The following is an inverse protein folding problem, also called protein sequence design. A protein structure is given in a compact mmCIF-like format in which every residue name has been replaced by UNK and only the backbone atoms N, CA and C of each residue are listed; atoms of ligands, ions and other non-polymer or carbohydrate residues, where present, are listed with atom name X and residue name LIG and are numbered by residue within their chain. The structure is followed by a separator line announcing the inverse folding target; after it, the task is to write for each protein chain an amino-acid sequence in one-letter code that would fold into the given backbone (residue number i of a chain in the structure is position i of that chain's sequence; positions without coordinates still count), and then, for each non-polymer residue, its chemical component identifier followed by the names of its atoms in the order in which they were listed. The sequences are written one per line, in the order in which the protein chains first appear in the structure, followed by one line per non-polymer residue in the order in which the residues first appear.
data_IF_935040971042
#
_entry.id   IF_935040971042
#
_cell.length_a   1.000
_cell.length_b   1.000
_cell.length_c   1.000
_cell.angle_alpha   90.00
_cell.angle_beta   90.00
_cell.angle_gamma   90.00
#
_symmetry.space_group_name_H-M   'P 1'
#
loop_
_entity.id
_entity.type
_entity.pdbx_description
1 polymer ?
#
# COMPACT_ATOMS: atom_id res chain seq x y z
N UNK A 1 -11.54 11.01 7.32
CA UNK A 1 -10.00 11.49 7.15
C UNK A 1 -10.98 12.48 5.64
N UNK A 2 -10.16 13.84 5.54
CA UNK A 2 -10.79 14.52 4.44
C UNK A 2 -9.48 14.80 3.52
N UNK A 3 -10.44 15.18 1.84
CA UNK A 3 -9.55 14.86 0.78
C UNK A 3 -9.90 16.03 -0.03
N UNK A 4 -9.16 16.56 -0.62
CA UNK A 4 -8.89 18.07 -1.16
C UNK A 4 -8.70 17.22 -2.72
N UNK A 5 -9.70 17.64 -4.08
CA UNK A 5 -9.89 16.89 -5.16
C UNK A 5 -8.63 17.70 -6.05
N UNK A 6 -8.14 19.11 -5.85
CA UNK A 6 -7.19 19.63 -6.61
C UNK A 6 -6.18 18.44 -7.59
N UNK A 7 -5.79 18.99 -8.46
CA UNK A 7 -4.78 18.36 -9.35
C UNK A 7 -5.23 16.20 -9.56
N UNK A 8 -6.43 15.92 -9.08
CA UNK A 8 -6.45 14.87 -9.01
C UNK A 8 -6.74 14.12 -10.51
N UNK A 9 -6.90 14.52 -11.57
CA UNK A 9 -7.37 14.50 -12.79
C UNK A 9 -5.47 14.51 -13.33
N UNK A 10 -4.65 15.02 -13.11
CA UNK A 10 -3.77 15.21 -13.62
C UNK A 10 -2.30 14.13 -13.14
N UNK A 11 -2.92 14.12 -11.46
CA UNK A 11 -2.47 12.42 -10.86
C UNK A 11 -2.63 11.04 -11.27
N UNK A 12 -3.62 11.26 -11.72
CA UNK A 12 -4.39 9.79 -12.35
C UNK A 12 -4.15 9.52 -14.15
N UNK A 13 -3.84 10.39 -14.37
CA UNK A 13 -3.28 10.09 -16.32
C UNK A 13 -1.88 9.51 -15.85
N UNK A 14 -2.29 8.17 -16.84
CA UNK A 14 -0.40 7.08 -16.20
C UNK A 14 -0.86 6.75 -17.73
N UNK A 15 -0.79 7.46 -18.83
CA UNK A 15 -0.32 7.06 -20.37
C UNK A 15 0.73 8.12 -20.52
N UNK A 16 1.76 7.85 -21.47
CA UNK A 16 2.31 8.13 -21.80
C UNK A 16 2.19 8.69 -23.05
N UNK A 17 2.32 9.66 -23.70
CA UNK A 17 1.64 10.35 -24.84
C UNK A 17 2.68 9.57 -26.19
N UNK A 18 1.99 9.04 -27.19
CA UNK A 18 2.84 8.13 -27.81
C UNK A 18 4.15 9.11 -28.28
N UNK A 19 3.96 10.59 -29.18
CA UNK A 19 5.15 10.88 -29.48
C UNK A 19 6.15 10.90 -28.21
N UNK A 20 6.05 11.20 -27.26
CA UNK A 20 7.16 10.64 -25.96
C UNK A 20 7.05 9.27 -25.92
N UNK A 21 6.99 8.43 -26.09
CA UNK A 21 7.32 7.32 -26.16
C UNK A 21 7.77 6.85 -27.19
N UNK A 22 7.66 7.34 -28.10
CA UNK A 22 8.45 7.16 -30.02
C UNK A 22 9.72 7.80 -29.86
N UNK A 23 9.94 9.53 -29.00
CA UNK A 23 11.03 9.92 -28.88
C UNK A 23 11.84 8.86 -27.73
N UNK A 24 11.48 8.25 -27.02
CA UNK A 24 12.13 7.66 -26.14
C UNK A 24 12.94 6.21 -26.60
N UNK A 25 12.27 5.87 -27.36
CA UNK A 25 13.04 4.61 -28.20
C UNK A 25 13.70 4.85 -29.28
N UNK A 26 13.93 5.81 -29.46
CA UNK A 26 14.71 6.57 -30.38
C UNK A 26 16.11 6.99 -29.31
N UNK A 27 15.93 6.90 -28.32
CA UNK A 27 17.28 7.43 -27.37
C UNK A 27 18.45 6.25 -27.29
N UNK A 28 19.81 7.02 -27.37
CA UNK A 28 21.11 6.87 -27.14
C UNK A 28 21.58 6.21 -26.43
N UNK A 29 20.56 5.80 -25.35
CA UNK A 29 21.02 5.38 -24.05
C UNK A 29 20.56 4.07 -23.92
N UNK A 30 21.08 3.28 -24.17
CA UNK A 30 20.67 1.25 -23.40
C UNK A 30 19.60 1.24 -22.81
N UNK A 31 19.73 1.53 -21.86
CA UNK A 31 18.81 2.05 -20.17
C UNK A 31 17.45 2.93 -20.67
N UNK A 32 17.61 3.22 -21.79
CA UNK A 32 16.60 3.89 -21.87
C UNK A 32 15.61 3.19 -22.74
N UNK A 33 16.27 2.71 -23.94
CA UNK A 33 15.56 1.68 -24.91
C UNK A 33 14.69 0.28 -24.03
N UNK A 34 15.44 0.13 -22.89
CA UNK A 34 15.21 -1.12 -22.19
C UNK A 34 14.09 -0.83 -21.32
N UNK A 35 13.89 0.57 -20.41
CA UNK A 35 12.66 0.84 -19.91
C UNK A 35 11.82 0.90 -20.85
N UNK A 36 11.63 1.47 -21.92
CA UNK A 36 10.78 1.63 -22.79
C UNK A 36 11.03 1.03 -23.84
N UNK A 37 10.33 -0.16 -23.77
CA UNK A 37 10.59 -1.23 -25.42
C UNK A 37 9.31 -0.60 -26.20
N UNK A 38 9.60 -1.09 -27.43
CA UNK A 38 9.00 -0.72 -28.36
C UNK A 38 7.72 -1.52 -28.61
N UNK A 39 6.70 -1.56 -27.66
CA UNK A 39 5.48 -2.40 -27.12
C UNK A 39 4.40 -1.51 -28.13
N UNK A 40 3.83 -2.98 -28.69
CA UNK A 40 2.64 -2.73 -29.35
C UNK A 40 1.59 -2.64 -28.79
N UNK A 41 1.57 -1.70 -27.96
CA UNK A 41 0.67 -1.43 -26.98
C UNK A 41 -0.52 -0.49 -27.39
N UNK A 42 -2.02 -1.12 -27.69
CA UNK A 42 -3.04 -0.27 -28.29
C UNK A 42 -3.10 1.17 -27.45
N UNK A 43 -2.46 1.98 -28.31
CA UNK A 43 -2.46 3.62 -27.76
C UNK A 43 -3.82 3.57 -27.31
N UNK A 44 -5.24 2.92 -27.74
CA UNK A 44 -6.90 3.13 -27.55
C UNK A 44 -6.35 3.04 -26.15
N UNK A 45 -6.01 2.25 -25.18
CA UNK A 45 -5.85 2.08 -23.85
C UNK A 45 -5.67 2.88 -22.73
N UNK A 46 -5.95 4.15 -22.90
CA UNK A 46 -5.61 5.31 -21.80
C UNK A 46 -5.67 4.39 -20.37
N UNK A 47 -4.92 3.38 -19.64
CA UNK A 47 -4.84 3.19 -18.27
C UNK A 47 -4.71 4.17 -17.43
N UNK A 48 -5.26 4.44 -16.46
CA UNK A 48 -5.58 5.74 -15.00
C UNK A 48 -4.31 4.55 -14.56
N UNK A 49 -3.89 5.94 -13.33
CA UNK A 49 -2.86 5.41 -12.56
C UNK A 49 -3.80 4.50 -11.11
N UNK A 50 -5.26 4.88 -11.17
CA UNK A 50 -5.97 4.23 -10.20
C UNK A 50 -6.59 3.11 -10.66
N UNK A 51 -6.48 2.57 -11.63
CA UNK A 51 -6.77 1.51 -12.67
C UNK A 51 -5.42 0.16 -12.66
N UNK A 52 -4.47 0.88 -12.58
CA UNK A 52 -3.22 0.26 -12.58
C UNK A 52 -3.02 -0.24 -10.94
N UNK A 53 -3.24 0.85 -10.32
CA UNK A 53 -2.75 0.18 -8.71
C UNK A 53 -3.70 -0.26 -8.19
N UNK A 54 -5.03 -0.27 -8.23
CA UNK A 54 -6.61 -1.14 -7.75
C UNK A 54 -6.09 -2.84 -8.65
N UNK A 55 -5.40 -2.61 -9.90
CA UNK A 55 -5.03 -4.10 -10.39
C UNK A 55 -4.07 -4.86 -9.49
N UNK A 56 -2.66 -4.20 -9.33
CA UNK A 56 -1.71 -4.70 -8.28
C UNK A 56 -2.15 -4.75 -6.86
N UNK A 57 -3.08 -4.58 -6.41
CA UNK A 57 -3.81 -4.43 -4.77
C UNK A 57 -4.01 -5.53 -5.39
N UNK A 58 -4.78 -6.37 -5.91
CA UNK A 58 -6.01 -7.03 -6.56
C UNK A 58 -5.03 -8.46 -6.79
N UNK A 59 -4.05 -8.55 -7.65
CA UNK A 59 -3.23 -9.30 -7.42
C UNK A 59 -2.33 -10.03 -6.17
N UNK A 60 -1.86 -8.56 -5.68
CA UNK A 60 -1.04 -8.80 -4.11
C UNK A 60 -2.17 -9.30 -3.30
N UNK A 61 -2.97 -9.64 -3.19
CA UNK A 61 -4.48 -9.45 -2.46
C UNK A 61 -4.17 -10.88 -2.48
N UNK A 62 -4.23 -11.49 -3.66
CA UNK A 62 -4.84 -13.08 -3.95
C UNK A 62 -3.47 -13.65 -4.16
N UNK A 63 -2.72 -13.66 -4.20
CA UNK A 63 -1.36 -13.94 -3.28
C UNK A 63 -1.04 -14.33 -2.38
N UNK A 64 -1.34 -13.12 -1.23
CA UNK A 64 -1.43 -13.11 0.17
C UNK A 64 -3.05 -13.60 0.38
N UNK A 65 -3.47 -14.28 -0.06
CA UNK A 65 -4.85 -15.05 0.69
C UNK A 65 -4.52 -16.76 0.19
N UNK A 66 -3.47 -16.77 -0.46
CA UNK A 66 -3.08 -18.54 -0.95
C UNK A 66 -1.87 -18.83 0.41
N UNK A 67 -1.44 -17.86 1.29
CA UNK A 67 -0.55 -18.28 2.28
C UNK A 67 -1.18 -18.16 3.66
N UNK A 68 -0.25 -18.95 4.84
CA UNK A 68 -0.70 -18.59 5.63
C UNK A 68 0.10 -17.21 6.46
N UNK A 69 -0.92 -16.53 7.18
CA UNK A 69 -0.80 -15.08 7.31
C UNK A 69 -0.29 -14.70 8.91
N UNK A 70 0.95 -14.05 8.61
CA UNK A 70 1.31 -13.60 10.07
C UNK A 70 1.40 -12.21 9.60
N UNK A 71 0.49 -11.35 11.27
CA UNK A 71 0.79 -10.02 11.13
C UNK A 71 1.98 -9.67 12.85
N UNK A 72 3.05 -8.69 11.66
CA UNK A 72 3.49 -8.20 12.50
C UNK A 72 3.05 -6.60 12.69
N UNK A 73 2.75 -5.63 13.95
CA UNK A 73 2.43 -4.48 13.83
C UNK A 73 3.74 -4.05 14.82
N UNK A 74 4.33 -2.61 13.78
CA UNK A 74 5.48 -1.74 14.41
C UNK A 74 4.67 -0.38 14.95
N UNK A 75 5.35 0.32 16.07
CA UNK A 75 4.58 1.28 16.74
C UNK A 75 6.00 2.20 17.13
N UNK A 76 5.70 3.06 16.58
CA UNK A 76 7.24 4.02 16.56
C UNK A 76 6.73 4.81 18.24
N UNK A 77 8.14 4.77 19.49
CA UNK A 77 7.67 4.89 20.26
C UNK A 77 7.59 6.56 20.34
N UNK A 78 8.19 7.45 19.67
CA UNK A 78 8.38 9.31 19.97
C UNK A 78 8.18 9.40 18.25
N UNK A 79 8.28 11.00 18.16
CA UNK A 79 8.16 11.54 16.55
C UNK A 79 9.56 11.56 16.27
N UNK A 80 10.20 12.22 17.91
CA UNK A 80 11.69 12.68 17.39
C UNK A 80 12.89 11.77 17.17
N UNK A 81 12.39 10.36 16.85
CA UNK A 81 13.86 9.34 16.85
C UNK A 81 14.36 9.38 18.49
N UNK A 82 14.50 9.57 19.40
CA UNK A 82 14.90 9.80 20.23
C UNK A 82 14.99 8.24 21.01
N UNK A 83 16.21 7.54 21.37
CA UNK A 83 16.00 6.06 22.18
C UNK A 83 15.45 6.99 23.69
N UNK A 84 14.67 5.50 24.08
CA UNK A 84 14.66 5.66 25.29
C UNK A 84 13.28 7.01 25.79
N UNK A 85 12.63 7.55 24.81
CA UNK A 85 11.43 8.36 24.72
C UNK A 85 10.06 7.64 24.27
N UNK A 86 9.23 8.01 25.06
CA UNK A 86 7.71 7.63 24.78
C UNK A 86 7.05 8.74 25.48
N UNK A 87 6.14 8.67 23.91
CA UNK A 87 4.92 10.10 23.74
C UNK A 87 3.99 8.65 23.24
N UNK A 88 3.21 9.07 24.90
CA UNK A 88 1.33 8.16 24.57
C UNK A 88 0.66 8.47 23.44
N UNK A 89 0.14 9.93 23.55
CA UNK A 89 -0.80 10.48 22.31
C UNK A 89 -0.03 10.17 20.95
N UNK A 90 1.08 10.27 20.46
CA UNK A 90 1.92 9.47 19.30
C UNK A 90 1.19 8.40 19.15
N UNK A 91 1.99 7.27 20.34
CA UNK A 91 1.75 5.60 20.39
C UNK A 91 0.44 5.08 20.52
N UNK A 92 -1.03 6.03 20.61
CA UNK A 92 -2.28 5.67 21.20
C UNK A 92 -2.76 6.45 19.60
N UNK A 93 -2.26 7.15 18.57
CA UNK A 93 -2.88 7.41 17.94
C UNK A 93 -2.78 7.02 16.35
N UNK A 94 -1.25 6.21 16.40
CA UNK A 94 -0.64 4.62 15.48
C UNK A 94 -1.62 3.52 15.59
N UNK A 95 -1.90 3.09 17.34
CA UNK A 95 -2.42 1.88 17.85
C UNK A 95 -4.30 2.23 17.29
N UNK A 96 -4.58 3.33 16.88
CA UNK A 96 -6.22 3.90 16.39
C UNK A 96 -5.71 3.46 14.31
N UNK A 97 -4.81 3.94 13.87
CA UNK A 97 -4.76 3.70 12.56
C UNK A 97 -4.40 2.39 12.13
N UNK A 98 -3.63 1.60 13.16
CA UNK A 98 -3.45 0.26 12.69
C UNK A 98 -4.21 -1.18 13.48
N UNK A 99 -5.53 -0.14 13.77
CA UNK A 99 -6.98 -1.13 14.14
C UNK A 99 -6.66 -1.90 15.43
N UNK A 100 -5.17 -1.70 16.37
CA UNK A 100 -4.76 -2.43 17.25
C UNK A 100 -5.97 -2.45 18.44
N UNK A 101 -6.88 -1.25 18.60
CA UNK A 101 -7.84 -0.88 19.84
C UNK A 101 -8.51 -1.78 19.10
N UNK A 102 -9.68 -1.86 18.00
CA UNK A 102 -10.13 -2.63 17.20
C UNK A 102 -10.51 -3.89 17.35
N UNK A 103 -9.20 -4.62 17.28
CA UNK A 103 -8.78 -5.93 17.46
C UNK A 103 -9.07 -6.49 18.89
N UNK A 104 -8.46 -5.74 19.74
CA UNK A 104 -8.83 -5.99 21.26
C UNK A 104 -10.06 -6.01 21.78
N UNK A 105 -10.94 -5.23 21.60
CA UNK A 105 -12.10 -5.01 21.67
C UNK A 105 -13.33 -5.89 21.09
N UNK A 106 -13.11 -6.50 19.69
CA UNK A 106 -13.70 -7.88 19.43
C UNK A 106 -12.97 -8.89 20.01
N UNK A 107 -11.71 -9.05 20.22
CA UNK A 107 -11.29 -10.09 20.90
C UNK A 107 -12.02 -10.36 22.17
N UNK A 108 -12.41 -9.17 23.23
CA UNK A 108 -13.18 -9.23 24.30
C UNK A 108 -13.87 -9.72 24.16
N UNK A 109 -14.98 -9.27 23.42
CA UNK A 109 -16.30 -9.06 22.95
C UNK A 109 -16.25 -10.66 22.81
N UNK A 110 -15.49 -11.43 22.08
CA UNK A 110 -15.62 -12.97 22.03
C UNK A 110 -14.90 -13.72 23.08
N UNK A 111 -14.63 -13.52 24.39
CA UNK A 111 -14.45 -14.30 25.46
C UNK A 111 -12.89 -14.73 24.98
N UNK A 112 -12.03 -13.71 25.05
CA UNK A 112 -10.97 -13.82 24.81
C UNK A 112 -10.07 -14.73 25.64
N UNK A 113 -10.35 -15.04 26.54
CA UNK A 113 -9.34 -16.61 27.26
C UNK A 113 -10.56 -17.99 27.65
N UNK A 114 -9.88 -18.88 26.63
CA UNK A 114 -10.56 -20.25 26.90
C UNK A 114 -9.29 -20.96 27.27
N UNK A 115 -9.57 -21.23 29.23
CA UNK A 115 -8.99 -22.12 29.26
C UNK A 115 -8.96 -23.61 28.82
N UNK A 116 -7.93 -24.07 28.00
CA UNK A 116 -8.66 -25.43 27.47
C UNK A 116 -8.17 -26.36 28.76
N UNK A 117 -8.89 -27.04 29.06
CA UNK A 117 -9.09 -28.19 30.40
C UNK A 117 -8.38 -28.77 30.15
N UNK A 118 -6.54 -28.87 29.49
CA UNK A 118 -5.76 -29.61 29.59
C UNK A 118 -4.63 -29.13 31.06
N UNK A 119 -4.79 -28.32 31.35
CA UNK A 119 -4.28 -27.77 32.79
C UNK A 119 -5.03 -27.90 33.58
N UNK A 120 -5.79 -28.27 34.13
CA UNK A 120 -6.60 -28.78 35.39
C UNK A 120 -6.42 -29.80 36.08
#
# INVERSE_FOLDING_TARGET
VMYTADTWLDKNRGYLHPDVAFVLTQSDSDLVRELYPPSTCDVTKKTTVGSSFRRSLRELSATMLQTSQHYIRCIKPNGQRQANAFDGHFVLRQLRYTGVASVVEIQRSGYPISLSQINF
#
